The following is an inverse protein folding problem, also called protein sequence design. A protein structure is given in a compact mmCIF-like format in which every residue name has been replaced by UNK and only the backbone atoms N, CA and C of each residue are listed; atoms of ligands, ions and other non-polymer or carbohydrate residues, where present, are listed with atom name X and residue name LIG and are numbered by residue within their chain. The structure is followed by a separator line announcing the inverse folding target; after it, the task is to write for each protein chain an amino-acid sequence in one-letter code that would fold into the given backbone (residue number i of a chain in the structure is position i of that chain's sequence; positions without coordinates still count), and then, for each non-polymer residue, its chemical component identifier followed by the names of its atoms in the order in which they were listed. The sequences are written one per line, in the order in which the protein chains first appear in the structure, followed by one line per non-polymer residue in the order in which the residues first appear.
data_IF_915534822928
#
_entry.id   IF_915534822928
#
_cell.length_a   1.000
_cell.length_b   1.000
_cell.length_c   1.000
_cell.angle_alpha   90.00
_cell.angle_beta   90.00
_cell.angle_gamma   90.00
#
_symmetry.space_group_name_H-M   'P 1'
#
loop_
_entity.id
_entity.type
_entity.pdbx_description
1 polymer ?
#
# COMPACT_ATOMS: atom_id res chain seq x y z
N UNK A 1 -7.25 18.00 -7.50
CA UNK A 1 -6.71 17.16 -7.17
C UNK A 1 -7.80 16.12 -6.59
N UNK A 2 -7.29 14.14 -6.95
CA UNK A 2 -8.28 13.72 -6.26
C UNK A 2 -7.49 13.53 -4.77
N UNK A 3 -8.05 13.12 -3.76
CA UNK A 3 -7.72 13.18 -2.37
C UNK A 3 -7.82 11.13 -2.20
N UNK A 4 -7.06 10.79 -1.72
CA UNK A 4 -7.03 9.24 -1.64
C UNK A 4 -6.18 9.17 -0.22
N UNK A 5 -7.20 8.37 0.66
CA UNK A 5 -6.89 7.81 2.16
C UNK A 5 -6.29 6.58 2.04
N UNK A 6 -5.17 6.61 2.79
CA UNK A 6 -4.18 5.07 2.68
C UNK A 6 -4.75 4.45 4.37
N UNK A 7 -5.31 3.27 4.20
CA UNK A 7 -5.92 2.65 5.94
C UNK A 7 -5.26 1.14 5.89
N UNK A 8 -4.22 1.01 6.57
CA UNK A 8 -3.12 -0.52 6.57
C UNK A 8 -3.87 -1.19 7.58
N UNK A 9 -4.11 -2.01 7.07
CA UNK A 9 -5.29 -3.19 8.23
C UNK A 9 -4.12 -4.65 8.03
N UNK A 10 -4.35 -4.51 9.42
CA UNK A 10 -2.73 -5.13 9.91
C UNK A 10 -3.50 -5.85 11.13
N UNK A 11 -3.81 -7.51 10.78
CA UNK A 11 -4.56 -8.25 11.43
C UNK A 11 -6.16 -8.12 12.13
N UNK A 12 -5.95 -7.77 13.59
CA UNK A 12 -7.02 -6.63 13.85
C UNK A 12 -6.68 -5.37 13.85
N UNK A 13 -5.70 -4.88 13.86
CA UNK A 13 -5.47 -3.20 14.09
C UNK A 13 -5.72 -2.61 12.17
N UNK A 14 -6.78 -1.44 12.67
CA UNK A 14 -6.85 -0.79 11.55
C UNK A 14 -5.70 0.47 12.04
N UNK A 15 -4.86 0.97 10.94
CA UNK A 15 -4.47 2.21 11.28
C UNK A 15 -5.13 2.69 9.52
N UNK A 16 -5.49 3.79 9.94
CA UNK A 16 -6.31 4.58 9.25
C UNK A 16 -5.49 5.69 9.05
N UNK A 17 -4.89 6.32 7.66
CA UNK A 17 -4.32 7.63 7.92
C UNK A 17 -5.34 9.06 7.54
N UNK A 18 -5.27 9.62 8.76
CA UNK A 18 -6.32 10.58 8.50
C UNK A 18 -6.24 11.89 7.65
N UNK A 19 -4.68 11.79 7.28
CA UNK A 19 -3.88 13.45 6.60
C UNK A 19 -4.37 12.86 5.11
N UNK A 20 -4.59 11.65 4.32
CA UNK A 20 -4.85 11.59 3.15
C UNK A 20 -3.98 12.48 2.18
N UNK A 21 -3.82 11.39 0.88
CA UNK A 21 -2.63 12.23 0.09
C UNK A 21 -3.34 13.00 -1.11
N UNK A 22 -2.54 14.10 -1.43
CA UNK A 22 -3.62 14.42 -2.65
C UNK A 22 -2.91 13.90 -3.96
N UNK A 23 -3.05 12.92 -4.68
CA UNK A 23 -2.40 12.12 -5.75
C UNK A 23 -3.25 12.87 -6.97
N UNK A 24 -2.49 12.41 -8.26
CA UNK A 24 -2.61 13.25 -9.38
C UNK A 24 -3.57 12.13 -10.20
N UNK A 25 -3.33 11.01 -9.77
CA UNK A 25 -4.00 9.31 -10.49
C UNK A 25 -4.23 8.10 -9.57
N UNK A 26 -4.51 7.19 -10.19
CA UNK A 26 -5.01 5.72 -9.39
C UNK A 26 -3.58 5.32 -9.21
N UNK A 27 -2.50 5.38 -10.87
CA UNK A 27 -1.33 4.90 -10.65
C UNK A 27 -0.56 5.51 -9.41
N UNK A 28 -0.79 6.47 -9.12
CA UNK A 28 0.18 7.25 -8.27
C UNK A 28 -0.06 6.91 -6.29
N UNK A 29 -1.18 6.33 -6.74
CA UNK A 29 -1.90 5.62 -5.44
C UNK A 29 -1.17 4.74 -5.20
N UNK A 30 -1.19 3.89 -6.29
CA UNK A 30 -0.54 2.53 -6.30
C UNK A 30 1.34 2.36 -6.27
N UNK A 31 1.93 3.07 -6.85
CA UNK A 31 3.11 3.22 -6.72
C UNK A 31 3.64 3.98 -5.50
N UNK A 32 2.88 4.74 -4.73
CA UNK A 32 3.07 4.67 -3.27
C UNK A 32 2.53 4.03 -2.48
N UNK A 33 1.69 3.20 -2.30
CA UNK A 33 0.94 2.29 -1.70
C UNK A 33 2.16 0.97 -1.74
N UNK A 34 2.67 0.76 -2.84
CA UNK A 34 3.87 -0.17 -2.79
C UNK A 34 5.24 0.41 -2.19
N UNK A 35 5.49 1.46 -2.40
CA UNK A 35 6.81 2.65 -1.55
C UNK A 35 6.67 2.42 -0.27
N UNK A 36 5.54 2.21 0.59
CA UNK A 36 5.06 2.13 1.55
C UNK A 36 5.42 1.07 2.45
N UNK A 37 4.68 0.32 1.62
CA UNK A 37 4.95 -0.86 1.84
C UNK A 37 6.33 -2.06 1.69
N UNK A 38 6.85 -1.55 1.25
CA UNK A 38 8.43 -1.80 0.80
C UNK A 38 9.38 -1.23 1.81
N UNK A 39 8.86 -0.02 2.31
CA UNK A 39 9.54 0.87 3.26
C UNK A 39 9.37 0.02 4.84
N UNK A 40 7.42 -0.07 5.22
CA UNK A 40 7.91 -0.87 6.10
C UNK A 40 8.28 -2.81 6.49
N UNK A 41 8.67 -2.89 4.95
CA UNK A 41 8.94 -4.34 4.99
C UNK A 41 10.28 -4.32 5.14
N UNK A 42 11.30 -3.24 5.16
CA UNK A 42 12.46 -2.99 5.61
C UNK A 42 12.99 -3.64 6.92
N UNK A 43 11.98 -3.05 8.00
CA UNK A 43 12.04 -4.01 9.00
C UNK A 43 11.54 -4.75 9.91
N UNK A 44 12.52 -5.99 9.91
CA UNK A 44 12.47 -7.56 10.00
C UNK A 44 11.37 -7.64 11.06
N UNK A 45 11.14 -6.80 12.12
CA UNK A 45 10.45 -7.08 13.03
C UNK A 45 8.97 -7.07 12.90
N UNK A 46 8.64 -5.98 11.73
CA UNK A 46 7.45 -6.21 10.99
C UNK A 46 6.86 -6.85 10.37
N UNK A 47 7.75 -7.44 9.52
CA UNK A 47 7.84 -8.49 8.58
C UNK A 47 6.51 -9.62 8.76
N UNK A 48 6.66 -9.81 9.72
CA UNK A 48 6.04 -11.24 10.38
C UNK A 48 4.38 -10.55 10.21
N UNK A 49 4.00 -9.54 10.74
CA UNK A 49 2.93 -9.20 11.12
C UNK A 49 2.10 -8.44 10.16
N UNK A 50 3.20 -7.68 9.04
CA UNK A 50 2.77 -7.30 7.88
C UNK A 50 2.39 -8.08 6.55
N UNK A 51 2.92 -9.68 6.76
CA UNK A 51 2.58 -10.63 6.06
C UNK A 51 1.11 -10.68 5.53
N UNK A 52 0.43 -10.52 7.25
CA UNK A 52 -1.60 -10.33 7.65
C UNK A 52 -2.18 -9.26 6.90
N UNK A 53 -1.22 -8.09 6.40
CA UNK A 53 -1.65 -6.92 6.34
C UNK A 53 -2.07 -6.25 5.09
N UNK A 54 -3.21 -5.83 4.98
CA UNK A 54 -3.71 -5.03 3.83
C UNK A 54 -3.94 -3.83 3.27
N UNK A 55 -3.42 -3.27 2.38
CA UNK A 55 -3.44 -1.47 2.22
C UNK A 55 -4.50 -1.26 1.87
N UNK A 56 -5.82 -1.05 2.18
CA UNK A 56 -7.06 -0.48 1.53
C UNK A 56 -6.97 1.52 1.18
N UNK A 57 -7.47 1.46 -0.15
CA UNK A 57 -7.23 2.87 -0.52
C UNK A 57 -8.28 3.46 -0.76
N UNK A 58 -8.95 4.58 -0.40
CA UNK A 58 -10.44 5.21 -0.43
C UNK A 58 -10.20 6.10 -1.20
N UNK A 59 -11.04 6.63 -1.38
CA UNK A 59 -11.12 7.99 -2.32
C UNK A 59 -11.61 9.46 -1.37
N UNK A 60 -12.25 10.39 -1.89
CA UNK A 60 -12.73 11.56 -0.74
C UNK A 60 -13.84 11.13 -0.55
N UNK A 61 -14.98 10.55 -1.17
CA UNK A 61 -16.00 9.53 -1.17
C UNK A 61 -16.13 9.03 -0.50
N UNK A 62 -14.84 8.15 0.51
CA UNK A 62 -14.85 7.20 1.16
C UNK A 62 -15.29 5.38 0.15
N UNK A 63 -15.33 5.51 -0.71
CA UNK A 63 -15.05 4.00 -2.24
C UNK A 63 -13.34 3.78 -1.96
N UNK A 64 -14.07 2.58 -1.86
CA UNK A 64 -12.16 1.94 -1.59
C UNK A 64 -12.30 2.07 -3.66
N UNK A 65 -10.81 2.90 -3.45
CA UNK A 65 -10.34 2.33 -5.24
C UNK A 65 -9.18 1.69 -5.51
N UNK A 66 -8.67 1.36 -4.61
CA UNK A 66 -7.74 -0.24 -4.72
C UNK A 66 -7.52 -0.48 -2.89
N UNK A 67 -7.48 -2.15 -2.86
CA UNK A 67 -6.92 -3.14 -1.55
C UNK A 67 -5.66 -4.04 -2.24
N UNK A 68 -5.13 -3.89 -1.81
CA UNK A 68 -3.93 -4.36 -1.90
C UNK A 68 -2.80 -5.25 -0.46
N UNK A 69 -2.90 -6.56 -0.12
CA UNK A 69 -2.13 -7.21 0.50
C UNK A 69 -0.75 -6.91 0.22
N UNK A 70 -0.13 -6.90 1.32
CA UNK A 70 0.98 -6.90 1.19
C UNK A 70 1.85 -8.05 1.27
N UNK A 71 1.40 -9.10 1.53
CA UNK A 71 1.65 -10.81 0.59
C UNK A 71 2.07 -10.18 -0.62
N UNK A 72 1.22 -9.67 -1.62
CA UNK A 72 1.47 -9.48 -2.97
C UNK A 72 2.75 -8.44 -3.64
N UNK A 73 2.88 -7.39 -2.74
CA UNK A 73 3.56 -6.70 -2.85
C UNK A 73 5.20 -6.97 -2.45
N UNK A 74 5.40 -8.40 -1.89
CA UNK A 74 6.88 -9.43 -1.54
C UNK A 74 6.32 -9.99 -3.15
N UNK A 75 5.67 -10.74 -3.23
CA UNK A 75 5.61 -11.73 -4.83
C UNK A 75 5.54 -10.73 -6.22
N UNK A 76 5.35 -9.93 -5.92
CA UNK A 76 5.48 -8.41 -7.06
C UNK A 76 6.78 -8.38 -7.10
N UNK A 77 7.61 -9.08 -8.66
CA UNK A 77 8.34 -8.39 -8.92
C UNK A 77 8.78 -6.76 -9.41
N UNK A 78 9.82 -5.81 -8.53
CA UNK A 78 9.26 -4.97 -8.99
C UNK A 78 9.65 -4.20 -10.95
N UNK A 79 8.60 -3.75 -11.08
CA UNK A 79 8.43 -2.70 -12.32
C UNK A 79 10.04 -2.25 -12.66
N UNK A 80 10.88 -2.61 -12.36
CA UNK A 80 12.55 -1.82 -12.75
C UNK A 80 13.82 -2.80 -12.49
N UNK A 81 13.32 -4.60 -12.21
CA UNK A 81 14.17 -5.19 -12.09
C UNK A 81 14.52 -6.15 -13.74
N UNK A 82 15.35 -4.84 -14.48
CA UNK A 82 15.74 -5.13 -15.71
C UNK A 82 16.27 -6.99 -16.03
N UNK A 83 15.97 -7.58 -15.17
CA UNK A 83 16.84 -9.32 -15.08
C UNK A 83 16.10 -10.28 -15.96
N UNK A 84 15.63 -10.43 -16.95
CA UNK A 84 16.00 -11.50 -17.76
C UNK A 84 15.72 -11.35 -19.28
N UNK A 85 16.84 -10.74 -20.39
CA UNK A 85 17.50 -11.94 -21.44
C UNK A 85 18.65 -11.60 -21.50
#
# INVERSE_FOLDING_TARGET
MPRYFFHTQIGEDLITDPAGIELRDPDEAWEKARATIRAALRTPEDQARLMTACLVVTDAADEVVLEFPFSEAVSLPSPGDPTLN
#
